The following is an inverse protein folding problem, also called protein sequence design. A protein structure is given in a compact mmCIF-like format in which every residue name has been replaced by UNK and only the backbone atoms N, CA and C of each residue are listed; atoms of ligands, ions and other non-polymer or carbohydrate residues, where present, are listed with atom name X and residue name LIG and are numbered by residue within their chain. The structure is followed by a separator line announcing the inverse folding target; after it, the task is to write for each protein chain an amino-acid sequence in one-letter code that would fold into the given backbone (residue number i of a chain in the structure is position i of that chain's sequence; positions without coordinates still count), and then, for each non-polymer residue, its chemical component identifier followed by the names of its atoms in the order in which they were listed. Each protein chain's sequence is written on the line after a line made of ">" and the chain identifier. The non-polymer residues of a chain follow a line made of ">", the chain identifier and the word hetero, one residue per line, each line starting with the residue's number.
data_IF_744721674327
#
_entry.id   IF_744721674327
#
_cell.length_a   1.000
_cell.length_b   1.000
_cell.length_c   1.000
_cell.angle_alpha   90.00
_cell.angle_beta   90.00
_cell.angle_gamma   90.00
#
_symmetry.space_group_name_H-M   'P 1'
#
loop_
_entity.id
_entity.type
_entity.pdbx_description
1 polymer ?
#
# COMPACT_ATOMS: atom_id res chain seq x y z
N UNK A 1 5.89 10.41 12.78
CA UNK A 1 5.88 12.23 12.48
C UNK A 1 6.67 12.97 13.40
N UNK A 2 7.14 13.13 14.40
CA UNK A 2 8.06 14.21 15.06
C UNK A 2 9.58 14.12 15.05
N UNK A 3 9.29 12.53 15.00
CA UNK A 3 10.93 11.64 14.55
C UNK A 3 11.30 12.05 13.29
N UNK A 4 10.32 11.69 12.03
CA UNK A 4 10.72 12.67 10.52
C UNK A 4 11.20 14.21 10.73
N UNK A 5 10.83 14.85 12.02
CA UNK A 5 11.04 16.03 11.80
C UNK A 5 11.77 16.49 12.13
N UNK A 6 12.34 16.02 13.40
CA UNK A 6 13.96 15.37 14.40
C UNK A 6 15.36 15.04 13.52
N UNK A 7 14.97 14.27 12.74
CA UNK A 7 15.81 13.25 11.91
C UNK A 7 16.49 14.12 10.10
N UNK A 8 18.17 14.01 10.54
CA UNK A 8 18.54 14.39 9.26
C UNK A 8 17.60 13.59 8.23
N UNK A 9 18.01 14.56 6.77
CA UNK A 9 17.56 13.28 5.51
C UNK A 9 17.84 12.02 5.30
N UNK A 10 19.35 11.98 5.35
CA UNK A 10 20.38 10.96 5.14
C UNK A 10 19.77 9.40 6.28
N UNK A 11 19.26 9.77 7.62
CA UNK A 11 18.63 8.62 8.02
C UNK A 11 17.59 7.93 7.55
N UNK A 12 16.69 8.65 6.50
CA UNK A 12 16.01 8.00 6.10
C UNK A 12 16.41 7.03 5.25
N UNK A 13 17.42 7.36 4.47
CA UNK A 13 18.15 6.36 3.11
C UNK A 13 18.83 5.07 4.20
N UNK A 14 19.23 5.26 5.52
CA UNK A 14 19.39 4.13 6.23
C UNK A 14 18.91 3.20 6.79
N UNK A 15 17.43 3.96 7.41
CA UNK A 15 16.23 3.41 7.58
C UNK A 15 15.39 2.12 6.60
N UNK A 16 15.71 2.76 5.15
CA UNK A 16 15.13 1.84 4.14
C UNK A 16 16.24 0.53 3.66
N UNK A 17 17.89 1.02 4.25
CA UNK A 17 18.49 -0.44 3.85
C UNK A 17 17.95 -1.50 5.39
N UNK A 18 17.77 -0.96 6.13
CA UNK A 18 17.17 -2.07 7.76
C UNK A 18 15.70 -2.71 7.04
N UNK A 19 14.72 -1.59 6.92
CA UNK A 19 13.61 -1.79 6.93
C UNK A 19 13.34 -3.05 5.18
N UNK A 20 14.49 -2.99 3.90
CA UNK A 20 14.54 -3.43 3.18
C UNK A 20 15.18 -4.74 3.45
N UNK A 21 15.85 -4.89 4.68
CA UNK A 21 16.34 -6.29 5.15
C UNK A 21 15.26 -7.32 5.81
N UNK A 22 14.66 -6.48 7.00
CA UNK A 22 13.67 -7.17 7.55
C UNK A 22 12.56 -7.64 6.49
N UNK A 23 12.37 -7.19 5.02
CA UNK A 23 11.18 -7.36 4.93
C UNK A 23 12.07 -8.35 4.03
N UNK A 24 12.88 -8.76 3.70
CA UNK A 24 13.73 -9.70 2.90
C UNK A 24 13.59 -10.91 3.68
N UNK A 25 13.80 -10.48 5.33
CA UNK A 25 14.20 -12.24 6.02
C UNK A 25 13.02 -12.38 6.45
N UNK A 26 11.49 -11.92 6.33
CA UNK A 26 10.41 -12.29 6.73
C UNK A 26 9.78 -12.66 5.46
N UNK A 27 10.72 -13.40 4.36
CA UNK A 27 10.70 -13.86 3.13
C UNK A 27 9.39 -13.28 2.23
N UNK A 28 9.90 -11.87 1.81
CA UNK A 28 9.19 -10.69 1.31
C UNK A 28 10.63 -10.19 0.19
N UNK A 29 10.26 -11.00 -1.45
CA UNK A 29 11.18 -10.58 -2.25
C UNK A 29 11.06 -9.62 -3.11
N UNK A 30 9.72 -8.85 -3.48
CA UNK A 30 9.16 -7.93 -3.80
C UNK A 30 8.10 -7.29 -3.80
N UNK A 31 8.28 -6.02 -3.68
CA UNK A 31 7.35 -4.96 -2.93
C UNK A 31 6.17 -3.84 -3.87
N UNK A 32 5.58 -3.31 -3.56
CA UNK A 32 5.06 -2.28 -4.13
C UNK A 32 4.74 -1.09 -2.99
N UNK A 33 5.95 -0.23 -3.35
CA UNK A 33 6.13 1.10 -2.40
C UNK A 33 5.37 1.93 -2.70
N UNK A 34 4.13 2.04 -1.77
CA UNK A 34 3.50 3.28 -2.17
C UNK A 34 4.08 4.71 -1.87
N UNK A 35 4.91 4.88 -1.79
CA UNK A 35 5.75 6.25 -1.34
C UNK A 35 6.40 6.11 0.00
N UNK A 36 7.77 7.01 0.69
CA UNK A 36 8.29 7.56 0.03
C UNK A 36 9.42 7.21 -0.78
N UNK A 37 9.40 6.00 -1.05
CA UNK A 37 10.94 5.06 -1.64
C UNK A 37 11.06 5.96 -3.11
N UNK A 38 12.37 6.60 -3.32
CA UNK A 38 12.92 7.49 -4.45
C UNK A 38 13.33 6.29 -5.32
N UNK A 39 13.15 7.01 -6.42
CA UNK A 39 14.33 6.68 -7.74
C UNK A 39 15.97 6.21 -7.20
N UNK A 40 16.76 6.60 -6.38
CA UNK A 40 17.71 6.72 -6.12
C UNK A 40 17.85 5.28 -5.18
N UNK A 41 16.68 5.18 -4.25
CA UNK A 41 16.86 4.08 -3.27
C UNK A 41 16.47 2.61 -4.02
N UNK A 42 15.58 2.85 -4.99
CA UNK A 42 15.24 1.85 -5.84
C UNK A 42 16.56 1.10 -6.68
N UNK A 43 17.33 2.47 -7.32
CA UNK A 43 18.78 1.89 -7.98
C UNK A 43 19.97 0.88 -7.09
N UNK A 44 19.75 1.61 -6.14
CA UNK A 44 20.93 1.26 -5.21
C UNK A 44 20.35 -0.38 -4.50
N UNK A 45 19.24 -0.69 -4.89
CA UNK A 45 18.65 -1.58 -4.34
C UNK A 45 19.52 -2.62 -5.55
N UNK A 46 18.78 -2.53 -7.01
CA UNK A 46 19.17 -3.24 -8.30
C UNK A 46 20.51 -2.90 -8.60
N UNK A 47 21.45 -2.42 -8.15
CA UNK A 47 23.02 -2.23 -7.98
C UNK A 47 23.29 -3.37 -6.98
N UNK A 48 22.51 -4.11 -5.95
CA UNK A 48 22.93 -4.68 -4.72
C UNK A 48 24.38 -3.96 -3.47
N UNK A 49 24.07 -2.86 -3.61
CA UNK A 49 24.00 -1.36 -2.29
C UNK A 49 23.67 -1.98 -1.22
N UNK A 50 22.48 -2.47 -1.16
CA UNK A 50 22.08 -3.14 0.22
C UNK A 50 21.21 -4.21 0.16
N UNK A 51 20.57 -5.10 0.71
CA UNK A 51 19.74 -5.89 0.91
C UNK A 51 18.36 -5.24 1.27
N UNK A 52 17.68 -5.87 0.15
CA UNK A 52 15.77 -5.09 0.14
C UNK A 52 15.15 -6.36 -0.94
N UNK A 53 13.89 -5.87 -0.87
CA UNK A 53 13.29 -6.33 -2.10
C UNK A 53 13.41 -5.70 -3.41
N UNK A 54 13.03 -6.35 -4.65
CA UNK A 54 12.33 -5.27 -5.44
C UNK A 54 11.78 -4.39 -5.57
N UNK A 55 11.80 -3.28 -6.32
CA UNK A 55 10.80 -2.48 -5.81
C UNK A 55 10.30 -2.16 -7.15
N UNK A 56 8.69 -1.79 -7.10
CA UNK A 56 7.61 -1.23 -8.16
C UNK A 56 7.58 0.10 -7.01
N UNK A 57 7.97 1.40 -7.29
CA UNK A 57 7.41 2.84 -6.63
C UNK A 57 6.82 3.92 -6.76
N UNK A 58 5.64 4.05 -6.04
CA UNK A 58 5.41 5.68 -6.50
C UNK A 58 5.63 6.71 -6.37
N UNK A 59 6.85 7.26 -5.74
CA UNK A 59 7.88 8.33 -5.23
C UNK A 59 6.60 9.02 -3.71
N UNK A 60 6.10 9.13 -4.43
CA UNK A 60 5.02 10.28 -3.47
C UNK A 60 3.60 10.22 -3.93
N UNK A 61 2.47 10.23 -2.83
CA UNK A 61 1.21 10.00 -3.82
C UNK A 61 1.09 11.46 -4.04
N UNK A 62 -0.09 11.37 -4.57
CA UNK A 62 -1.05 12.38 -5.01
C UNK A 62 -1.89 12.57 -4.04
N UNK A 63 -2.29 14.27 -3.36
CA UNK A 63 -2.45 14.60 -2.12
C UNK A 63 -3.82 15.66 -2.12
N UNK A 64 -4.08 15.68 -1.78
CA UNK A 64 -5.25 17.17 -1.86
C UNK A 64 -5.18 18.30 -0.74
N UNK A 65 -4.81 19.58 -0.86
CA UNK A 65 -5.07 20.24 0.34
C UNK A 65 -5.54 20.24 0.99
N UNK A 66 -4.98 20.00 2.49
CA UNK A 66 -6.10 19.82 3.98
C UNK A 66 -6.05 18.48 3.47
N UNK A 67 -6.03 17.43 2.99
CA UNK A 67 -6.22 15.73 2.79
C UNK A 67 -6.13 14.80 3.60
N UNK A 68 -5.63 13.45 3.74
CA UNK A 68 -4.74 12.59 4.04
C UNK A 68 -3.32 12.72 3.50
N UNK A 69 -2.05 12.36 4.73
CA UNK A 69 -1.06 12.85 3.63
C UNK A 69 -0.67 14.02 3.73
N UNK A 70 -1.65 14.91 3.56
CA UNK A 70 -0.69 16.57 3.62
C UNK A 70 -0.30 16.80 4.86
N UNK A 71 0.99 16.85 4.92
CA UNK A 71 2.20 17.11 5.86
C UNK A 71 2.15 18.53 6.28
N UNK A 72 0.98 19.87 5.74
CA UNK A 72 1.17 21.02 6.67
C UNK A 72 0.42 20.68 7.75
N UNK A 73 1.09 21.03 8.86
CA UNK A 73 0.77 21.40 10.41
C UNK A 73 -0.31 22.59 10.64
N UNK A 74 -0.72 22.59 11.36
CA UNK A 74 -1.92 23.93 12.02
C UNK A 74 -1.29 25.16 12.68
N UNK A 75 0.48 24.58 12.65
CA UNK A 75 0.94 25.83 13.46
C UNK A 75 1.92 26.80 12.21
N UNK A 76 1.11 26.15 10.45
CA UNK A 76 1.96 26.70 9.66
C UNK A 76 3.23 26.00 9.53
N UNK A 77 3.63 25.03 9.76
CA UNK A 77 4.87 24.34 9.59
C UNK A 77 4.71 22.92 8.44
N UNK A 78 5.09 23.20 7.48
CA UNK A 78 5.28 21.65 6.05
C UNK A 78 6.38 20.92 6.32
N UNK A 79 5.70 19.79 6.47
CA UNK A 79 6.62 18.38 7.33
C UNK A 79 7.48 17.82 5.72
N UNK A 80 6.49 18.33 4.80
CA UNK A 80 6.46 17.91 3.38
C UNK A 80 8.33 17.41 2.88
N UNK A 81 8.78 16.27 3.05
CA UNK A 81 10.34 15.89 2.36
C UNK A 81 10.62 16.67 1.06
N UNK A 82 11.82 17.57 1.07
CA UNK A 82 11.65 18.32 -0.22
C UNK A 82 13.38 18.21 -0.45
N UNK A 83 13.50 17.41 -1.67
CA UNK A 83 14.93 17.58 -2.07
C UNK A 83 15.22 17.89 -3.47
N UNK A 84 16.27 18.07 -4.24
CA UNK A 84 16.40 17.90 -5.67
C UNK A 84 15.94 16.46 -5.99
N UNK A 85 15.00 16.06 -7.08
CA UNK A 85 14.31 15.02 -8.09
C UNK A 85 13.29 14.21 -7.16
N UNK A 86 12.84 14.82 -6.17
CA UNK A 86 11.95 14.51 -5.63
C UNK A 86 10.52 15.17 -5.39
N UNK A 87 9.95 15.20 -6.10
CA UNK A 87 7.96 15.96 -6.31
C UNK A 87 7.52 15.97 -5.27
N UNK A 88 6.59 17.19 -5.27
CA UNK A 88 5.81 17.57 -3.78
C UNK A 88 4.03 16.88 -4.64
N UNK A 89 3.75 16.16 -3.35
CA UNK A 89 2.35 15.35 -4.15
C UNK A 89 1.11 16.26 -3.71
N UNK A 90 0.98 17.52 -3.00
CA UNK A 90 0.09 18.14 -2.74
C UNK A 90 -0.37 18.61 -4.23
N UNK A 91 -1.52 18.79 -4.63
CA UNK A 91 -2.49 19.46 -6.17
C UNK A 91 -3.68 19.31 -5.91
N UNK A 92 -4.43 19.69 -6.30
CA UNK A 92 -5.57 20.98 -6.68
C UNK A 92 -6.01 20.81 -7.84
N UNK A 93 -7.47 20.32 -8.61
CA UNK A 93 -8.22 20.90 -10.16
C UNK A 93 -6.92 20.07 -10.83
N UNK A 94 -7.73 19.77 -11.72
CA UNK A 94 -7.58 18.90 -12.75
C UNK A 94 -6.32 19.24 -13.76
N UNK A 95 -5.88 20.68 -13.18
CA UNK A 95 -4.28 21.14 -14.39
C UNK A 95 -3.36 21.03 -13.30
N UNK A 96 -3.60 20.80 -12.34
CA UNK A 96 -2.01 20.66 -10.73
C UNK A 96 -2.17 18.87 -10.93
N UNK A 97 -3.22 18.04 -10.88
CA UNK A 97 -2.66 16.64 -10.99
C UNK A 97 -2.64 16.31 -12.34
N UNK A 98 -2.63 16.87 -13.53
CA UNK A 98 -1.97 16.42 -14.74
C UNK A 98 -0.61 16.96 -14.72
N UNK A 99 -0.22 18.10 -13.73
CA UNK A 99 1.44 18.49 -13.69
C UNK A 99 1.81 17.10 -13.23
N UNK A 100 1.30 17.12 -11.63
CA UNK A 100 2.10 16.46 -10.74
C UNK A 100 2.04 15.18 -10.94
N UNK A 101 0.88 14.21 -11.53
CA UNK A 101 1.31 12.88 -12.37
C UNK A 101 2.63 12.86 -13.28
N UNK A 102 2.75 13.97 -13.94
CA UNK A 102 3.93 14.02 -14.92
C UNK A 102 5.49 14.01 -14.12
N UNK A 103 4.98 14.80 -13.16
CA UNK A 103 6.16 15.19 -12.53
C UNK A 103 6.86 14.17 -11.71
N UNK A 104 5.62 12.78 -11.28
CA UNK A 104 5.73 11.98 -10.59
C UNK A 104 6.60 10.78 -11.66
N UNK A 105 5.81 10.88 -12.73
CA UNK A 105 6.71 10.18 -13.91
C UNK A 105 8.12 10.42 -13.93
N UNK A 106 8.19 11.43 -14.28
CA UNK A 106 9.49 12.19 -14.29
C UNK A 106 10.43 11.71 -13.09
N UNK A 107 9.98 11.47 -12.11
CA UNK A 107 10.73 11.25 -11.07
C UNK A 107 11.01 9.67 -10.96
N UNK A 108 10.44 9.18 -11.71
CA UNK A 108 10.62 7.69 -11.95
C UNK A 108 9.62 6.55 -11.08
N UNK A 109 8.79 6.72 -10.97
CA UNK A 109 7.47 6.13 -10.09
C UNK A 109 6.87 5.13 -11.53
N UNK A 110 6.64 3.92 -10.92
CA UNK A 110 6.37 2.93 -11.94
C UNK A 110 5.10 2.69 -11.75
N UNK A 111 4.19 3.55 -11.04
CA UNK A 111 3.03 3.61 -10.68
C UNK A 111 2.16 4.75 -10.17
N UNK A 112 0.99 5.41 -10.09
CA UNK A 112 0.78 6.52 -9.55
C UNK A 112 0.09 6.06 -8.24
N UNK A 113 0.05 6.33 -6.94
CA UNK A 113 -0.68 6.71 -6.26
C UNK A 113 -1.52 7.51 -5.49
N UNK A 114 -2.52 7.56 -4.95
CA UNK A 114 -3.31 8.70 -4.69
C UNK A 114 -4.08 8.45 -3.34
N UNK A 115 -4.19 9.51 -3.29
CA UNK A 115 -4.82 9.97 -1.56
C UNK A 115 -6.29 10.08 -1.78
N UNK A 116 -7.31 9.16 -1.67
CA UNK A 116 -8.72 9.36 -2.72
C UNK A 116 -9.47 9.32 -1.01
N UNK A 117 -9.21 9.24 -0.16
CA UNK A 117 -10.38 9.48 1.25
C UNK A 117 -9.41 10.09 2.39
N UNK A 118 -10.18 10.40 3.41
CA UNK A 118 -8.76 10.97 4.70
C UNK A 118 -8.69 9.39 5.33
N UNK A 119 -7.84 9.00 6.24
CA UNK A 119 -7.17 8.33 6.74
C UNK A 119 -7.25 8.43 8.49
N UNK A 120 -7.01 7.61 9.10
CA UNK A 120 -7.15 7.05 10.36
C UNK A 120 -5.89 8.04 11.24
N UNK A 121 -4.48 8.41 10.06
CA UNK A 121 -3.50 8.90 11.02
C UNK A 121 -3.31 10.55 10.92
N UNK A 122 -4.00 10.95 10.02
CA UNK A 122 -4.19 12.43 9.65
C UNK A 122 -5.47 13.21 10.49
N UNK A 123 -5.03 13.91 11.00
CA UNK A 123 -5.86 14.85 11.74
C UNK A 123 -6.80 15.71 11.19
N UNK A 124 -8.22 16.05 11.35
CA UNK A 124 -8.45 17.16 10.74
C UNK A 124 -9.40 16.50 9.31
N UNK A 125 -9.05 14.82 9.19
CA UNK A 125 -9.33 14.26 7.97
C UNK A 125 -10.85 13.42 8.29
N UNK A 126 -11.68 12.91 7.73
CA UNK A 126 -12.38 11.14 8.08
C UNK A 126 -12.15 10.43 6.91
N UNK A 127 -11.52 9.09 7.04
CA UNK A 127 -11.46 8.11 6.70
C UNK A 127 -13.15 8.00 5.96
N UNK A 128 -14.31 8.20 5.99
CA UNK A 128 -15.46 8.83 5.35
C UNK A 128 -15.75 9.66 4.16
N UNK A 129 -14.79 10.33 4.02
CA UNK A 129 -14.99 11.47 3.50
C UNK A 129 -14.15 11.37 2.23
N UNK A 130 -14.73 11.65 0.64
CA UNK A 130 -13.92 11.88 -0.29
C UNK A 130 -13.11 12.85 -0.36
N UNK A 131 -11.69 12.72 -0.95
CA UNK A 131 -11.07 13.79 -1.63
C UNK A 131 -10.49 14.35 -2.57
N UNK A 132 -10.81 13.46 -3.79
CA UNK A 132 -10.39 14.33 -4.82
C UNK A 132 -11.92 14.11 -5.41
N UNK A 133 -12.38 15.09 -6.36
CA UNK A 133 -13.48 14.60 -7.21
C UNK A 133 -13.46 13.96 -8.21
N UNK A 134 -14.77 13.48 -9.36
CA UNK A 134 -14.46 12.02 -10.24
C UNK A 134 -13.06 12.83 -11.34
N UNK A 135 -13.62 14.24 -11.95
CA UNK A 135 -13.11 14.60 -12.62
C UNK A 135 -11.25 14.70 -12.44
N UNK A 136 -10.95 15.54 -11.56
CA UNK A 136 -9.44 14.79 -11.08
C UNK A 136 -8.49 13.63 -10.89
N UNK A 137 -9.85 12.86 -10.39
CA UNK A 137 -8.97 11.43 -10.57
C UNK A 137 -9.50 10.95 -11.85
N UNK A 138 -10.08 11.02 -12.69
CA UNK A 138 -10.14 10.55 -13.92
C UNK A 138 -8.89 11.41 -14.66
N UNK A 139 -8.65 12.68 -14.66
CA UNK A 139 -7.54 13.09 -15.14
C UNK A 139 -6.26 12.65 -14.58
N UNK A 140 -6.27 12.41 -13.56
CA UNK A 140 -4.87 11.52 -13.31
C UNK A 140 -4.56 10.13 -13.85
N UNK A 141 -5.78 8.78 -13.40
CA UNK A 141 -5.85 7.69 -14.67
C UNK A 141 -5.81 7.60 -15.84
N UNK A 142 -6.29 8.81 -16.48
CA UNK A 142 -6.17 9.24 -18.27
C UNK A 142 -4.41 9.35 -18.62
N UNK A 143 -4.14 10.15 -17.76
CA UNK A 143 -2.18 10.54 -18.20
C UNK A 143 -1.39 9.78 -17.37
N UNK A 144 -1.90 8.79 -16.58
CA UNK A 144 -1.23 7.52 -15.91
C UNK A 144 -1.32 6.45 -16.77
N UNK A 145 -2.35 6.16 -17.14
CA UNK A 145 -2.45 4.71 -18.38
C UNK A 145 -1.91 5.06 -20.07
N UNK A 146 -2.07 6.53 -20.54
CA UNK A 146 -1.30 6.65 -21.84
C UNK A 146 0.12 6.49 -21.68
N UNK A 147 0.85 6.43 -20.31
CA UNK A 147 2.25 6.02 -19.95
C UNK A 147 2.16 4.69 -19.53
N UNK A 148 1.12 3.89 -19.78
CA UNK A 148 1.51 2.48 -19.20
C UNK A 148 1.63 2.15 -17.31
N UNK A 149 1.73 3.09 -16.90
CA UNK A 149 1.12 3.22 -15.47
C UNK A 149 -0.37 3.05 -14.31
N UNK A 150 -0.40 1.83 -13.53
CA UNK A 150 -1.01 1.61 -13.42
C UNK A 150 -1.71 2.70 -11.86
N UNK A 151 -2.74 2.95 -11.64
CA UNK A 151 -3.48 3.90 -10.48
C UNK A 151 -3.91 3.13 -9.65
N UNK A 152 -3.22 3.49 -8.19
CA UNK A 152 -3.88 2.80 -6.87
C UNK A 152 -4.02 4.09 -5.88
N UNK A 153 -5.21 3.56 -5.15
CA UNK A 153 -5.89 4.62 -4.21
C UNK A 153 -5.86 4.10 -2.87
N UNK A 154 -5.19 5.31 -1.85
CA UNK A 154 -6.09 4.57 -0.67
C UNK A 154 -7.04 5.26 -0.55
N UNK A 155 -8.10 4.18 -0.12
CA UNK A 155 -9.42 4.54 0.19
C UNK A 155 -9.84 4.09 1.72
N UNK A 156 -10.57 4.49 2.18
CA UNK A 156 -11.69 4.02 3.50
C UNK A 156 -13.25 4.10 3.14
N UNK A 157 -13.53 5.61 2.05
CA UNK A 157 -15.02 5.72 2.02
C UNK A 157 -15.54 5.38 0.70
N UNK A 158 -16.91 4.54 1.28
CA UNK A 158 -18.00 4.08 0.15
C UNK A 158 -17.56 5.16 -1.17
N UNK A 159 -18.04 6.50 -0.77
CA UNK A 159 -18.26 7.42 -2.03
C UNK A 159 -16.84 7.27 -2.84
N UNK A 160 -15.60 7.56 -2.26
CA UNK A 160 -13.92 7.44 -2.79
C UNK A 160 -13.76 6.48 -3.21
N UNK A 161 -14.61 5.16 -3.08
CA UNK A 161 -14.67 3.71 -3.76
C UNK A 161 -15.18 3.92 -4.66
N UNK A 162 -16.03 4.33 -5.08
CA UNK A 162 -17.10 4.42 -6.10
C UNK A 162 -16.48 5.67 -7.01
N UNK A 163 -15.96 6.50 -6.63
CA UNK A 163 -15.23 7.68 -7.35
C UNK A 163 -14.24 7.07 -8.34
N UNK A 164 -13.17 6.39 -7.84
CA UNK A 164 -12.12 5.48 -8.21
C UNK A 164 -12.26 4.55 -9.15
N UNK A 165 -13.44 3.68 -8.89
CA UNK A 165 -13.79 3.13 -9.52
C UNK A 165 -14.63 3.60 -10.82
N UNK A 166 -15.41 4.56 -10.96
CA UNK A 166 -15.86 5.26 -12.11
C UNK A 166 -15.02 6.18 -12.95
N UNK A 167 -13.46 6.49 -12.30
CA UNK A 167 -12.14 6.74 -13.07
C UNK A 167 -11.55 5.85 -13.79
N UNK A 168 -11.73 4.82 -13.05
CA UNK A 168 -10.78 3.32 -14.00
C UNK A 168 -9.34 3.23 -12.88
N UNK A 169 -9.80 2.98 -11.87
CA UNK A 169 -8.45 2.69 -10.69
C UNK A 169 -8.10 1.30 -11.43
N UNK A 170 -7.15 1.45 -10.81
CA UNK A 170 -6.39 -0.67 -11.16
C UNK A 170 -6.31 -0.94 -10.02
N UNK A 171 -6.70 -0.33 -9.08
CA UNK A 171 -6.29 -0.83 -7.57
C UNK A 171 -6.86 0.00 -6.16
N UNK A 172 -7.57 -0.19 -5.13
CA UNK A 172 -7.96 0.45 -4.02
C UNK A 172 -7.38 -0.67 -2.98
N UNK A 173 -6.03 0.56 -2.04
CA UNK A 173 -5.71 0.03 -0.73
C UNK A 173 -7.19 0.41 0.20
N UNK A 174 -7.07 -0.59 1.76
CA UNK A 174 -8.13 -0.70 2.58
C UNK A 174 -9.42 -1.32 2.31
N UNK A 175 -10.14 -0.60 1.47
CA UNK A 175 -11.45 -0.31 1.09
C UNK A 175 -12.62 -0.75 1.97
N UNK A 176 -12.35 -0.32 3.35
CA UNK A 176 -12.80 -0.33 4.77
C UNK A 176 -14.60 -0.25 4.23
N UNK A 177 -15.11 0.62 4.18
CA UNK A 177 -16.56 0.91 4.18
C UNK A 177 -17.05 0.56 2.63
N UNK A 178 -16.78 -0.70 1.79
CA UNK A 178 -17.04 -0.84 1.15
C UNK A 178 -18.32 -1.95 1.09
N UNK A 179 -19.29 -1.25 0.37
CA UNK A 179 -20.90 -2.39 0.66
C UNK A 179 -20.56 -3.47 -0.66
N UNK A 180 -21.93 -4.26 -0.97
CA UNK A 180 -21.77 -5.53 -1.33
C UNK A 180 -22.45 -4.60 -3.13
N UNK A 181 -22.92 -3.71 -3.15
CA UNK A 181 -23.47 -3.30 -4.46
C UNK A 181 -21.69 -2.99 -5.04
N UNK A 182 -21.12 -1.93 -4.12
CA UNK A 182 -20.03 -1.14 -4.50
C UNK A 182 -18.65 -2.35 -4.98
N UNK A 183 -18.59 -3.45 -4.07
CA UNK A 183 -18.01 -5.18 -4.29
C UNK A 183 -18.66 -5.27 -6.12
N UNK A 184 -19.23 -5.87 -5.92
CA UNK A 184 -19.99 -6.19 -7.60
C UNK A 184 -19.24 -5.53 -8.68
N UNK A 185 -18.69 -4.07 -8.48
CA UNK A 185 -19.08 -3.27 -9.52
C UNK A 185 -17.53 -3.10 -9.47
N UNK A 186 -16.61 -3.03 -8.75
CA UNK A 186 -15.26 -3.51 -8.35
C UNK A 186 -14.80 -4.54 -9.31
N UNK A 187 -15.75 -5.47 -8.65
CA UNK A 187 -14.84 -7.11 -9.76
C UNK A 187 -15.94 -6.67 -10.98
N UNK A 188 -16.63 -6.16 -11.77
CA UNK A 188 -17.22 -6.52 -12.73
C UNK A 188 -15.73 -5.30 -13.39
N UNK A 189 -15.28 -4.53 -12.81
CA UNK A 189 -14.66 -3.35 -13.81
C UNK A 189 -12.99 -3.87 -13.36
N UNK A 190 -12.66 -4.94 -12.83
CA UNK A 190 -11.67 -5.70 -12.20
C UNK A 190 -10.69 -4.96 -11.68
N UNK A 191 -10.88 -4.28 -10.67
CA UNK A 191 -10.23 -3.35 -9.88
C UNK A 191 -10.16 -3.93 -8.65
N UNK A 192 -9.21 -4.37 -8.58
CA UNK A 192 -7.88 -5.14 -7.53
C UNK A 192 -8.04 -4.60 -5.91
N UNK A 193 -8.53 -5.39 -4.86
CA UNK A 193 -8.31 -4.65 -3.60
C UNK A 193 -7.07 -5.21 -2.42
N UNK A 194 -6.65 -4.27 -2.10
CA UNK A 194 -5.53 -4.44 -0.97
C UNK A 194 -6.09 -4.29 0.49
N UNK A 195 -6.76 -4.99 1.08
CA UNK A 195 -7.12 -4.56 2.26
C UNK A 195 -6.16 -3.94 3.44
N UNK A 196 -5.15 -4.49 3.29
CA UNK A 196 -4.36 -4.58 4.98
C UNK A 196 -4.69 -4.61 5.97
N UNK A 197 -5.50 -5.63 6.28
CA UNK A 197 -6.16 -5.90 7.66
C UNK A 197 -5.17 -5.54 8.69
N UNK A 198 -4.15 -6.32 8.36
CA UNK A 198 -2.97 -6.48 9.47
C UNK A 198 -2.68 -5.01 10.14
N UNK A 199 -2.38 -4.19 9.53
CA UNK A 199 -2.10 -2.68 10.05
C UNK A 199 -3.11 -1.87 11.04
N UNK A 200 -4.40 -2.36 10.97
CA UNK A 200 -5.87 -1.93 11.42
C UNK A 200 -5.78 -2.30 12.69
N UNK A 201 -5.70 -3.73 12.42
CA UNK A 201 -5.72 -4.80 13.94
C UNK A 201 -4.26 -4.86 14.76
N UNK A 202 -3.27 -4.41 14.22
CA UNK A 202 -2.25 -4.30 14.94
C UNK A 202 -2.25 -2.56 15.85
N UNK A 203 -2.73 -1.98 15.39
CA UNK A 203 -2.86 -0.34 15.76
C UNK A 203 -4.20 -0.47 16.73
N UNK A 204 -4.71 -0.88 16.37
CA UNK A 204 -6.38 -1.20 17.36
C UNK A 204 -5.94 -2.06 18.64
N UNK A 205 -4.70 -2.82 19.18
CA UNK A 205 -3.86 -3.69 19.92
C UNK A 205 -3.14 -3.23 20.66
N UNK A 206 -1.94 -2.44 19.91
CA UNK A 206 -1.11 -1.24 20.10
C UNK A 206 -1.60 -0.29 20.75
N UNK A 207 -2.71 0.74 20.24
CA UNK A 207 -2.96 1.89 20.56
C UNK A 207 -2.21 2.64 20.40
N UNK A 208 -2.32 4.10 20.27
CA UNK A 208 -1.21 5.33 19.96
C UNK A 208 -0.75 5.62 21.05
N UNK A 209 0.67 6.06 21.16
CA UNK A 209 1.37 6.60 22.50
C UNK A 209 0.77 7.86 22.98
N UNK A 210 0.58 7.75 24.52
CA UNK A 210 0.27 9.16 25.45
C UNK A 210 0.97 10.52 25.04
N UNK A 211 1.74 10.47 24.34
CA UNK A 211 2.12 11.69 24.05
C UNK A 211 1.95 12.22 23.03
N UNK A 212 0.93 11.33 21.86
CA UNK A 212 -0.08 11.72 20.79
C UNK A 212 -0.95 12.67 21.59
N UNK A 213 -0.80 14.14 20.93
CA UNK A 213 -2.49 14.72 21.42
C UNK A 213 -3.83 14.68 20.68
N UNK A 214 -3.29 13.41 19.43
CA UNK A 214 -4.71 13.09 18.84
C UNK A 214 -4.70 11.64 19.04
N UNK A 215 -4.49 10.92 19.94
CA UNK A 215 -4.58 9.66 20.23
C UNK A 215 -6.13 8.96 20.52
N UNK A 216 -7.10 10.17 21.07
CA UNK A 216 -8.33 9.98 20.97
C UNK A 216 -9.15 10.09 19.55
N UNK A 217 -8.59 10.74 19.01
CA UNK A 217 -9.16 10.89 17.41
C UNK A 217 -8.67 9.81 16.78
N UNK A 218 -7.78 9.25 17.00
CA UNK A 218 -7.01 8.23 16.04
C UNK A 218 -7.68 7.05 16.50
N UNK A 219 -7.93 6.42 17.66
CA UNK A 219 -8.50 5.67 18.51
C UNK A 219 -9.60 5.88 17.72
N UNK A 220 -10.62 6.57 18.00
CA UNK A 220 -12.13 6.68 17.77
C UNK A 220 -12.00 6.11 16.24
N UNK A 221 -11.27 6.84 15.19
CA UNK A 221 -11.46 6.20 13.87
C UNK A 221 -11.22 4.79 13.63
N UNK A 222 -9.85 4.96 14.29
CA UNK A 222 -9.67 3.13 14.36
C UNK A 222 -10.66 2.05 14.86
N UNK A 223 -11.53 2.37 15.82
CA UNK A 223 -12.75 1.83 16.48
C UNK A 223 -13.59 1.72 15.30
N UNK A 224 -13.98 2.89 14.47
CA UNK A 224 -15.29 2.23 13.48
C UNK A 224 -14.24 1.57 12.81
N UNK A 225 -13.51 1.77 12.01
CA UNK A 225 -13.17 0.74 10.32
C UNK A 225 -12.33 -1.08 11.33
N UNK A 226 -11.93 -1.42 12.19
CA UNK A 226 -11.47 -2.68 12.65
C UNK A 226 -13.45 -3.21 12.90
N UNK A 227 -14.44 -2.61 13.04
CA UNK A 227 -15.60 -2.90 13.66
C UNK A 227 -16.44 -3.42 12.20
N UNK A 228 -15.92 -2.79 11.13
CA UNK A 228 -17.03 -3.35 9.71
C UNK A 228 -15.92 -3.41 8.84
N UNK A 229 -14.79 -3.50 8.77
CA UNK A 229 -13.48 -3.78 7.56
C UNK A 229 -13.49 -5.24 7.21
N UNK A 230 -12.89 -6.25 8.38
CA UNK A 230 -13.21 -7.68 7.94
C UNK A 230 -14.27 -8.01 7.80
N UNK A 231 -15.63 -7.72 7.96
CA UNK A 231 -16.88 -8.00 7.35
C UNK A 231 -17.06 -7.78 6.35
N UNK A 232 -16.51 -6.40 5.64
CA UNK A 232 -17.11 -5.79 3.96
C UNK A 232 -15.99 -6.72 3.38
N UNK A 233 -14.90 -6.92 3.69
CA UNK A 233 -13.61 -7.70 3.22
C UNK A 233 -14.18 -8.78 2.46
N UNK A 234 -14.67 -9.54 3.98
CA UNK A 234 -15.58 -11.06 3.42
C UNK A 234 -16.69 -11.11 2.33
N UNK A 235 -17.44 -9.84 2.50
CA UNK A 235 -18.40 -9.42 1.47
C UNK A 235 -17.93 -9.38 0.05
N UNK A 236 -16.61 -8.53 -0.01
CA UNK A 236 -16.48 -8.15 -1.09
C UNK A 236 -15.66 -9.24 -1.88
N UNK A 237 -14.86 -9.79 -0.92
CA UNK A 237 -14.44 -11.39 -1.67
C UNK A 237 -15.22 -12.37 -2.13
N UNK A 238 -16.82 -12.48 -1.36
CA UNK A 238 -17.72 -13.18 -1.72
C UNK A 238 -18.76 -12.75 -3.01
N UNK A 239 -18.26 -11.54 -3.60
CA UNK A 239 -18.81 -10.90 -4.80
C UNK A 239 -17.81 -11.22 -5.76
N UNK A 240 -17.04 -11.52 -5.52
CA UNK A 240 -15.70 -11.77 -6.84
C UNK A 240 -14.66 -10.83 -6.99
N UNK A 241 -14.63 -9.76 -5.85
CA UNK A 241 -13.40 -8.97 -6.05
C UNK A 241 -11.93 -9.41 -5.69
N UNK A 242 -11.16 -9.40 -6.56
CA UNK A 242 -9.74 -10.11 -6.27
C UNK A 242 -8.86 -9.61 -5.32
N UNK A 243 -8.75 -10.20 -3.99
CA UNK A 243 -8.05 -9.68 -3.21
C UNK A 243 -6.69 -9.67 -3.39
N UNK A 244 -5.82 -8.74 -3.35
CA UNK A 244 -3.81 -8.96 -3.52
C UNK A 244 -3.46 -8.76 -1.79
N UNK A 245 -2.27 -9.47 -1.65
CA UNK A 245 -1.83 -9.05 -0.05
C UNK A 245 -0.77 -7.84 0.02
N UNK A 246 -1.13 -7.30 0.89
CA UNK A 246 -0.25 -5.93 1.39
C UNK A 246 -0.84 -5.31 2.46
N UNK A 247 -0.14 -4.90 3.48
CA UNK A 247 0.05 -4.58 4.60
C UNK A 247 0.36 -3.51 5.24
N UNK A 248 0.70 -2.43 4.48
CA UNK A 248 1.08 -1.11 5.11
C UNK A 248 2.20 -0.75 5.68
N UNK A 249 3.14 -1.33 6.11
CA UNK A 249 4.42 -1.47 6.13
C UNK A 249 5.18 -0.31 5.99
N UNK A 250 5.79 0.26 7.54
CA UNK A 250 6.13 1.59 7.43
C UNK A 250 5.01 2.39 8.33
N UNK A 251 3.58 1.79 8.73
CA UNK A 251 3.01 2.50 9.27
C UNK A 251 2.96 1.54 10.61
N UNK A 252 3.16 -0.25 10.59
CA UNK A 252 3.80 -1.16 11.60
C UNK A 252 4.97 -1.32 10.98
N UNK A 253 5.61 -1.85 11.66
CA UNK A 253 7.16 -2.78 12.09
C UNK A 253 7.28 -3.58 10.77
N UNK A 254 8.40 -2.97 10.06
CA UNK A 254 8.82 -4.05 9.16
C UNK A 254 9.19 -5.75 9.57
N UNK A 255 8.70 -6.54 8.91
CA UNK A 255 9.05 -7.95 9.13
C UNK A 255 7.73 -8.83 9.59
N UNK A 256 6.41 -8.56 9.60
CA UNK A 256 5.39 -8.71 9.38
C UNK A 256 4.33 -9.21 8.42
N UNK A 257 5.20 -8.84 7.09
CA UNK A 257 4.06 -8.92 6.13
C UNK A 257 3.59 -9.91 5.78
N UNK A 258 4.03 -11.11 6.26
CA UNK A 258 3.28 -12.95 5.89
C UNK A 258 2.05 -12.43 6.41
N UNK A 259 2.40 -12.26 8.01
CA UNK A 259 1.09 -12.03 8.96
C UNK A 259 -0.70 -11.65 8.23
N UNK A 260 -0.70 -10.93 7.23
CA UNK A 260 -1.59 -10.66 6.37
C UNK A 260 -2.66 -12.01 5.72
N UNK A 261 -1.57 -12.87 5.29
CA UNK A 261 -1.67 -13.98 5.03
C UNK A 261 -3.09 -14.83 6.03
N UNK A 262 -2.83 -14.75 7.05
CA UNK A 262 -3.97 -15.11 8.16
C UNK A 262 -4.76 -14.11 8.07
N UNK A 263 -4.96 -12.92 7.87
CA UNK A 263 -6.10 -12.16 7.73
C UNK A 263 -6.94 -12.81 6.85
N UNK A 264 -6.26 -12.67 4.82
CA UNK A 264 -6.69 -12.76 3.98
C UNK A 264 -7.66 -14.74 4.24
N UNK A 265 -7.19 -15.45 4.94
CA UNK A 265 -7.63 -16.63 5.01
C UNK A 265 -9.28 -16.25 6.19
N UNK A 266 -9.06 -15.85 6.67
CA UNK A 266 -9.52 -14.98 8.03
C UNK A 266 -11.12 -14.51 7.11
N UNK A 267 -11.42 -14.07 6.26
CA UNK A 267 -12.06 -13.08 5.21
C UNK A 267 -12.61 -14.65 4.25
N UNK A 268 -11.88 -15.78 4.29
CA UNK A 268 -12.79 -16.83 3.48
C UNK A 268 -11.49 -17.12 2.74
N UNK A 269 -10.97 -16.78 1.82
CA UNK A 269 -9.65 -17.55 1.48
C UNK A 269 -9.18 -18.61 1.87
N UNK A 270 -9.04 -19.36 0.88
CA UNK A 270 -8.42 -20.71 1.02
C UNK A 270 -6.51 -20.15 1.29
N UNK A 271 -5.80 -21.39 1.95
CA UNK A 271 -4.69 -21.21 2.18
C UNK A 271 -3.65 -20.76 0.76
N UNK A 272 -4.12 -21.37 -0.46
CA UNK A 272 -3.38 -21.36 -1.48
C UNK A 272 -3.85 -20.07 -2.38
N UNK A 273 -5.24 -19.74 -2.35
CA UNK A 273 -5.27 -18.61 -3.06
C UNK A 273 -4.74 -17.34 -2.00
N UNK A 274 -4.69 -17.43 -1.09
CA UNK A 274 -4.23 -16.17 -0.01
C UNK A 274 -2.53 -16.54 -0.07
N UNK A 275 -2.32 -17.11 -0.48
CA UNK A 275 -0.59 -17.57 -0.90
C UNK A 275 -0.39 -16.56 -2.60
N UNK A 276 -1.27 -17.34 -3.18
CA UNK A 276 -1.57 -17.03 -4.17
C UNK A 276 -2.04 -15.20 -5.16
N UNK A 277 -2.49 -14.49 -3.63
CA UNK A 277 -2.89 -13.25 -3.54
C UNK A 277 -1.28 -12.69 -3.65
N UNK A 278 -0.24 -12.85 -2.60
CA UNK A 278 0.82 -12.54 -2.54
C UNK A 278 2.11 -12.62 -3.49
N UNK A 279 1.89 -13.95 -4.27
CA UNK A 279 2.47 -14.35 -5.07
C UNK A 279 1.92 -13.94 -7.00
N UNK A 280 1.56 -15.17 -7.42
CA UNK A 280 0.92 -14.95 -8.43
C UNK A 280 0.49 -13.60 -9.05
N UNK A 281 -0.94 -13.74 -8.12
CA UNK A 281 -1.79 -12.57 -8.52
C UNK A 281 -0.85 -11.10 -8.50
N UNK A 282 -0.35 -11.09 -7.58
CA UNK A 282 0.17 -9.55 -7.02
C UNK A 282 1.39 -9.48 -8.31
N UNK A 283 1.92 -10.62 -8.62
CA UNK A 283 2.95 -10.69 -9.76
C UNK A 283 2.30 -9.90 -11.38
N UNK A 284 0.97 -10.59 -11.21
CA UNK A 284 0.09 -9.86 -12.51
C UNK A 284 -0.39 -8.70 -12.74
N UNK A 285 -0.50 -8.29 -11.56
CA UNK A 285 -0.96 -6.88 -10.94
C UNK A 285 0.06 -6.05 -11.78
N UNK A 286 1.36 -5.97 -11.16
CA UNK A 286 2.49 -5.59 -11.45
C UNK A 286 3.07 -5.86 -12.73
N UNK A 287 2.71 -6.93 -13.72
CA UNK A 287 3.19 -6.99 -14.90
C UNK A 287 4.16 -7.59 -15.04
N UNK A 288 4.50 -8.67 -14.25
CA UNK A 288 6.18 -9.26 -14.31
C UNK A 288 5.74 -11.02 -13.94
N UNK A 289 4.45 -11.58 -14.32
CA UNK A 289 4.06 -13.09 -13.61
C UNK A 289 4.78 -13.46 -14.84
N UNK A 290 6.04 -13.22 -16.19
CA UNK A 290 6.39 -13.95 -17.02
C UNK A 290 7.78 -14.37 -16.14
N UNK A 291 8.12 -13.47 -14.99
CA UNK A 291 9.36 -13.43 -14.60
C UNK A 291 9.43 -14.10 -12.78
N UNK A 292 7.66 -13.41 -12.43
CA UNK A 292 8.12 -13.58 -11.04
C UNK A 292 6.63 -14.29 -10.75
N UNK A 293 6.15 -14.69 -9.32
CA UNK A 293 4.85 -15.48 -8.85
C UNK A 293 4.98 -16.84 -8.87
N UNK A 294 5.46 -17.53 -9.62
CA UNK A 294 5.55 -18.95 -9.54
C UNK A 294 6.93 -19.52 -10.05
N UNK A 295 6.78 -20.88 -9.18
CA UNK A 295 8.04 -21.53 -9.47
C UNK A 295 7.75 -22.65 -10.71
N UNK A 296 8.52 -22.15 -11.76
CA UNK A 296 8.88 -22.35 -12.97
C UNK A 296 9.87 -22.16 -13.69
N UNK A 297 10.09 -22.98 -14.48
CA UNK A 297 11.25 -22.66 -15.53
C UNK A 297 11.25 -21.43 -16.29
N UNK A 298 12.64 -20.91 -16.47
CA UNK A 298 12.98 -19.61 -16.50
C UNK A 298 11.96 -18.04 -15.84
N UNK A 299 11.85 -18.39 -15.18
CA UNK A 299 11.70 -17.24 -13.90
C UNK A 299 12.67 -17.22 -13.04
N UNK A 300 12.69 -16.26 -12.36
CA UNK A 300 13.89 -15.27 -11.04
C UNK A 300 13.59 -16.49 -10.53
N UNK A 301 14.45 -17.03 -9.49
CA UNK A 301 14.81 -17.37 -8.42
C UNK A 301 14.57 -17.09 -7.19
N UNK A 302 13.26 -16.18 -6.91
CA UNK A 302 12.97 -15.48 -6.08
C UNK A 302 11.82 -16.97 -5.64
N UNK A 303 12.47 -17.13 -3.81
CA UNK A 303 11.84 -18.18 -3.48
C UNK A 303 12.67 -18.26 -1.66
N UNK A 304 11.59 -18.85 -0.97
CA UNK A 304 11.64 -19.37 0.36
C UNK A 304 11.12 -20.37 0.84
N UNK A 305 12.14 -20.92 1.53
CA UNK A 305 11.98 -22.06 2.03
C UNK A 305 11.77 -22.36 3.22
N UNK A 306 10.49 -23.15 3.68
CA UNK A 306 10.12 -23.01 5.18
C UNK A 306 9.77 -24.47 5.61
N UNK A 307 9.67 -24.17 6.68
CA UNK A 307 9.84 -25.06 7.79
C UNK A 307 8.19 -25.64 8.04
N UNK A 308 7.26 -26.50 7.28
CA UNK A 308 6.23 -27.12 7.02
C UNK A 308 5.65 -26.78 5.81
N UNK A 309 4.21 -27.13 5.63
CA UNK A 309 3.09 -27.42 4.22
C UNK A 309 2.17 -25.95 4.38
N UNK A 310 2.34 -24.90 4.00
CA UNK A 310 1.65 -23.31 4.38
C UNK A 310 0.29 -23.80 3.44
N UNK A 311 -0.04 -25.02 3.00
CA UNK A 311 -1.35 -24.97 1.96
C UNK A 311 -1.86 -26.05 2.86
N UNK A 312 -1.70 -26.56 4.04
CA UNK A 312 -1.91 -26.99 5.29
C UNK A 312 -2.18 -25.74 5.97
N UNK A 313 -1.38 -25.09 6.48
CA UNK A 313 -1.47 -23.82 7.76
C UNK A 313 -1.03 -23.08 6.99
N UNK A 314 -1.66 -21.91 6.29
CA UNK A 314 -0.65 -20.22 6.18
C UNK A 314 0.11 -19.96 7.37
N UNK A 315 -0.57 -20.04 8.57
CA UNK A 315 0.19 -19.22 9.77
C UNK A 315 1.72 -19.83 9.90
N UNK A 316 2.03 -20.99 9.25
CA UNK A 316 3.64 -21.06 9.02
C UNK A 316 4.50 -20.10 8.49
N UNK A 317 3.52 -19.36 7.68
CA UNK A 317 4.28 -18.31 6.87
C UNK A 317 4.27 -16.85 8.25
N UNK A 318 3.56 -16.83 8.84
CA UNK A 318 3.63 -15.67 9.59
C UNK A 318 4.79 -15.83 11.05
N UNK A 319 5.27 -16.84 10.74
CA UNK A 319 6.44 -17.29 12.08
C UNK A 319 7.59 -16.99 11.32
N UNK A 320 8.41 -15.99 11.65
CA UNK A 320 9.49 -15.70 10.57
C UNK A 320 10.81 -16.71 11.09
N UNK A 321 11.01 -17.76 11.95
CA UNK A 321 11.68 -18.80 12.62
C UNK A 321 11.21 -19.75 11.81
N UNK A 322 9.96 -20.00 10.84
CA UNK A 322 9.45 -21.64 9.86
C UNK A 322 10.31 -20.96 8.85
N UNK A 323 10.81 -19.34 8.58
CA UNK A 323 11.32 -19.04 7.02
C UNK A 323 12.87 -19.59 7.52
N UNK A 324 13.35 -20.66 7.00
CA UNK A 324 14.66 -21.37 7.18
C UNK A 324 15.52 -20.80 5.89
N UNK A 325 14.83 -20.36 4.94
CA UNK A 325 16.09 -19.71 4.24
C UNK A 325 15.34 -18.37 2.85
N UNK A 326 15.59 -17.81 2.55
CA UNK A 326 15.33 -16.44 1.76
C UNK A 326 15.95 -16.15 0.31
N UNK A 327 15.85 -17.19 -0.97
CA UNK A 327 16.87 -16.44 -2.23
C UNK A 327 15.73 -15.54 -2.65
N UNK A 328 17.15 -14.74 -3.21
CA UNK A 328 16.60 -13.70 -3.92
C UNK A 328 17.85 -13.24 -5.17
N UNK A 329 17.75 -13.28 -6.32
CA UNK A 329 18.27 -12.86 -7.79
C UNK A 329 18.44 -11.10 -7.62
#
# INVERSE_FOLDING_TARGET
>A
KEENMANPLALHFYNAIKHGKQTVDAGVTTIKDCGPADIGVKIAQKKGLFIAPKMEISVTPLVSTGGHFDLFLPSGFDMEIVYPGFPKGRCDGPLEVLKKTREIKRAGADFIKVMASGGVLTTNTSPDYPQFNVEELKTIVDEAHVNDLKVSAHCHSLKGINNCIDAGFDSIEHGTFIDKKTSRKMAENNVKLVPTMLVHDFLYHSGFPAWDNYAAEKTAKLKEIVKVHKENIAVAYGEGVDLLMGTDSGVIAHGHNLEELIHLTDVGMSNDEAIASGTIKAAEFICKEDSLGSVSENKIADLILVNGNPLDDVSILADNDNILKVIQD
#
